data_IF_184817450113
#
_entry.id   IF_184817450113
#
_cell.length_a   1.000
_cell.length_b   1.000
_cell.length_c   1.000
_cell.angle_alpha   90.00
_cell.angle_beta   90.00
_cell.angle_gamma   90.00
#
_symmetry.space_group_name_H-M   'P 1'
#
loop_
_entity.id
_entity.type
_entity.pdbx_description
1 polymer ?
#
# COMPACT_ATOMS: atom_id res chain seq x y z
N UNK A 1 0.35 19.39 -10.30
CA UNK A 1 -0.16 18.02 -10.57
C UNK A 1 -0.50 16.87 -9.82
N UNK A 2 1.36 16.89 -9.00
CA UNK A 2 1.39 15.52 -8.31
C UNK A 2 0.12 15.24 -6.67
N UNK A 3 0.23 16.57 -5.79
CA UNK A 3 -1.00 16.54 -4.72
C UNK A 3 -2.21 16.25 -5.47
N UNK A 4 -2.97 16.52 -6.28
CA UNK A 4 -4.35 15.73 -7.09
C UNK A 4 -4.31 14.57 -7.15
N UNK A 5 -3.12 14.02 -7.66
CA UNK A 5 -3.15 12.70 -8.10
C UNK A 5 -2.85 11.73 -6.74
N UNK A 6 -1.95 12.06 -5.81
CA UNK A 6 -1.88 11.44 -4.66
C UNK A 6 -2.55 11.68 -3.99
N UNK A 7 -3.45 12.68 -3.52
CA UNK A 7 -5.01 12.81 -3.20
C UNK A 7 -5.85 11.72 -3.61
N UNK A 8 -6.04 11.87 -4.65
CA UNK A 8 -7.18 10.72 -5.34
C UNK A 8 -6.55 9.23 -5.07
N UNK A 9 -5.58 9.12 -5.19
CA UNK A 9 -4.58 7.37 -5.10
C UNK A 9 -4.98 7.31 -3.28
N UNK A 10 -4.55 7.82 -2.64
CA UNK A 10 -4.55 7.88 -1.07
C UNK A 10 -6.05 7.65 -1.00
N UNK A 11 -6.76 7.87 -1.41
CA UNK A 11 -8.78 7.82 -1.48
C UNK A 11 -9.11 6.70 -1.75
N UNK A 12 -8.20 6.50 -3.10
CA UNK A 12 -8.86 4.68 -3.48
C UNK A 12 -8.36 3.95 -3.03
N UNK A 13 -7.00 3.69 -2.08
CA UNK A 13 -6.27 2.41 -1.22
C UNK A 13 -7.44 2.34 -0.46
N UNK A 14 -7.44 3.46 0.50
CA UNK A 14 -8.10 3.55 1.42
C UNK A 14 -9.23 3.14 1.77
N UNK A 15 -10.41 3.38 0.52
CA UNK A 15 -11.60 3.41 0.51
C UNK A 15 -12.06 1.97 0.26
N UNK A 16 -10.59 0.99 -1.22
CA UNK A 16 -10.60 -0.41 -1.28
C UNK A 16 -10.22 -1.18 -0.43
N UNK A 17 -9.50 -0.74 0.76
CA UNK A 17 -8.81 -1.42 1.62
C UNK A 17 -10.29 -1.59 2.47
N UNK A 18 -11.27 -0.66 2.86
CA UNK A 18 -12.08 -0.83 3.84
C UNK A 18 -13.68 -1.90 3.19
N UNK A 19 -13.73 -1.59 1.78
CA UNK A 19 -14.44 -2.92 1.13
C UNK A 19 -14.09 -4.08 1.17
N UNK A 20 -12.42 -4.42 1.08
CA UNK A 20 -12.21 -5.66 0.70
C UNK A 20 -12.05 -6.18 2.12
N UNK A 21 -11.76 -5.17 3.03
CA UNK A 21 -11.36 -5.63 4.37
C UNK A 21 -12.99 -6.41 4.99
N UNK A 22 -13.92 -5.69 4.92
CA UNK A 22 -15.31 -5.89 5.11
C UNK A 22 -15.73 -7.10 4.53
N UNK A 23 -15.26 -7.47 3.06
CA UNK A 23 -15.06 -8.51 1.90
C UNK A 23 -14.65 -9.40 3.03
N UNK A 24 -13.72 -9.77 3.46
CA UNK A 24 -12.68 -10.62 4.17
C UNK A 24 -13.52 -11.32 4.93
N UNK A 25 -14.75 -11.11 6.04
CA UNK A 25 -15.35 -11.31 6.87
C UNK A 25 -16.30 -11.83 6.51
N UNK A 26 -17.08 -11.35 5.62
CA UNK A 26 -19.01 -11.49 5.09
C UNK A 26 -18.51 -12.07 4.18
N UNK A 27 -18.04 -12.01 3.03
CA UNK A 27 -17.66 -12.66 1.47
C UNK A 27 -16.65 -13.92 1.18
N UNK A 28 -15.75 -13.90 2.43
CA UNK A 28 -14.83 -15.29 1.69
C UNK A 28 -15.21 -16.57 2.91
N UNK A 29 -16.55 -16.75 3.26
CA UNK A 29 -16.76 -17.66 3.46
C UNK A 29 -16.60 -19.54 3.40
N UNK A 30 -16.44 -19.39 2.00
CA UNK A 30 -15.85 -20.64 1.15
C UNK A 30 -14.90 -21.06 1.19
N UNK A 31 -13.73 -19.65 1.22
CA UNK A 31 -11.87 -19.86 1.32
C UNK A 31 -11.99 -20.37 3.13
N UNK A 32 -10.92 -21.29 2.66
CA UNK A 32 -9.58 -21.71 3.89
C UNK A 32 -9.62 -20.91 4.78
N UNK A 33 -9.40 -21.14 6.11
CA UNK A 33 -8.79 -20.07 7.27
C UNK A 33 -7.29 -19.34 6.81
N UNK A 34 -6.43 -20.34 6.01
CA UNK A 34 -5.29 -19.51 5.57
C UNK A 34 -5.11 -18.85 4.79
N UNK A 35 -6.10 -18.63 3.48
CA UNK A 35 -6.49 -18.19 2.54
C UNK A 35 -7.58 -16.63 3.07
N UNK A 36 -8.39 -16.94 4.01
CA UNK A 36 -8.98 -15.79 4.75
C UNK A 36 -8.33 -14.79 5.58
N UNK A 37 -7.00 -15.36 5.99
CA UNK A 37 -5.86 -14.84 7.11
C UNK A 37 -5.12 -14.03 6.10
N UNK A 38 -4.94 -14.77 5.10
CA UNK A 38 -3.67 -13.79 4.32
C UNK A 38 -4.31 -12.70 3.59
N UNK A 39 -5.55 -12.62 2.89
CA UNK A 39 -7.17 -11.90 2.38
C UNK A 39 -6.63 -10.66 3.49
N UNK A 40 -7.37 -11.30 5.20
CA UNK A 40 -7.03 -10.03 5.94
C UNK A 40 -5.52 -9.44 6.29
N UNK A 41 -4.17 -10.14 6.34
CA UNK A 41 -3.07 -9.40 6.16
C UNK A 41 -3.07 -8.39 5.18
N UNK A 42 -3.51 -8.86 4.18
CA UNK A 42 -3.85 -7.73 2.61
C UNK A 42 -4.22 -6.95 3.00
N UNK A 43 -5.56 -6.52 3.55
CA UNK A 43 -6.09 -5.72 3.73
C UNK A 43 -5.95 -4.54 4.82
N UNK A 44 -5.43 -5.16 6.27
CA UNK A 44 -4.68 -4.15 6.98
C UNK A 44 -3.57 -3.81 6.55
N UNK A 45 -2.85 -4.34 6.15
CA UNK A 45 -1.46 -3.29 5.11
C UNK A 45 -1.97 -2.29 4.47
N UNK A 46 -3.23 -2.95 3.55
CA UNK A 46 -3.08 -1.71 2.42
C UNK A 46 -3.79 -0.39 3.42
N UNK A 47 -4.62 -0.71 4.05
CA UNK A 47 -5.41 0.20 4.91
C UNK A 47 -4.19 1.16 5.58
N UNK A 48 -3.31 0.55 6.54
CA UNK A 48 -1.97 0.97 7.41
C UNK A 48 -1.37 1.74 6.40
N UNK A 49 -0.76 1.10 5.38
CA UNK A 49 -0.06 2.25 3.99
C UNK A 49 -0.82 3.14 3.73
N UNK A 50 -2.19 3.31 3.49
CA UNK A 50 -3.31 4.29 2.88
C UNK A 50 -3.13 5.67 4.03
N UNK A 51 -2.97 5.26 5.41
CA UNK A 51 -2.86 5.74 6.29
C UNK A 51 -1.23 6.46 6.31
N UNK A 52 -0.60 5.71 6.28
CA UNK A 52 0.97 6.23 5.75
C UNK A 52 0.99 7.22 4.61
N UNK A 53 0.18 6.94 3.55
CA UNK A 53 0.52 8.16 2.25
C UNK A 53 -0.49 9.19 2.44
N UNK A 54 -1.86 9.33 3.12
CA UNK A 54 -1.68 9.83 3.72
C UNK A 54 -0.96 11.26 4.69
N UNK A 55 -0.64 10.67 5.51
CA UNK A 55 0.65 11.31 6.24
C UNK A 55 2.14 12.09 5.49
N UNK A 56 2.19 11.09 4.60
CA UNK A 56 3.22 11.86 3.78
C UNK A 56 2.65 12.84 2.48
N UNK A 57 1.60 12.40 2.41
CA UNK A 57 1.04 13.60 0.90
C UNK A 57 0.83 15.01 2.18
N UNK A 58 0.35 14.68 3.28
CA UNK A 58 0.24 16.11 4.39
C UNK A 58 1.59 16.52 4.44
N UNK A 59 2.86 15.86 4.63
CA UNK A 59 3.89 16.39 4.97
C UNK A 59 4.74 16.76 4.00
N UNK A 60 4.55 16.30 2.12
CA UNK A 60 4.98 16.89 1.03
C UNK A 60 4.10 18.30 0.86
N UNK A 61 3.01 18.48 1.39
CA UNK A 61 2.58 19.79 1.17
C UNK A 61 2.63 21.16 2.36
N UNK A 62 3.60 20.61 3.17
CA UNK A 62 3.92 21.44 4.96
C UNK A 62 4.99 22.71 3.75
N UNK A 63 5.18 23.81 4.10
CA UNK A 63 6.07 24.82 4.08
C UNK A 63 7.19 24.66 5.01
N UNK A 64 7.77 23.56 6.04
CA UNK A 64 8.46 23.29 6.79
C UNK A 64 9.44 22.43 5.94
N UNK A 65 9.41 21.78 4.94
CA UNK A 65 10.27 21.26 4.35
C UNK A 65 11.14 22.24 3.02
N UNK A 66 12.43 21.29 3.23
CA UNK A 66 13.19 21.82 2.41
C UNK A 66 12.54 21.02 0.84
N UNK A 67 13.40 22.10 -0.33
CA UNK A 67 12.52 21.48 -1.50
C UNK A 67 13.75 19.90 -1.98
N UNK A 68 14.10 19.80 -1.01
CA UNK A 68 15.24 18.14 -1.09
C UNK A 68 14.46 17.17 -0.71
N UNK A 69 13.94 17.74 0.58
CA UNK A 69 12.76 17.08 1.57
C UNK A 69 11.86 16.70 1.11
N UNK A 70 10.79 17.70 0.07
CA UNK A 70 9.84 17.72 -0.80
C UNK A 70 9.59 16.45 -1.49
N UNK A 71 11.03 16.34 -2.23
CA UNK A 71 11.30 15.42 -3.52
C UNK A 71 11.38 14.18 -2.75
N UNK A 72 12.28 14.00 -1.77
CA UNK A 72 11.96 12.51 -1.03
C UNK A 72 10.38 12.32 -0.69
N UNK A 73 10.29 13.12 -0.22
CA UNK A 73 8.54 12.43 0.24
C UNK A 73 7.65 12.09 -0.63
N UNK A 74 7.79 12.62 -1.46
CA UNK A 74 7.27 12.31 -3.11
C UNK A 74 7.77 10.94 -3.65
N UNK A 75 8.88 10.67 -3.67
CA UNK A 75 9.49 9.07 -3.54
C UNK A 75 9.11 8.29 -2.57
N UNK A 76 8.52 8.86 -1.21
CA UNK A 76 8.31 7.73 -0.38
C UNK A 76 6.57 7.62 -0.34
N UNK A 77 5.83 8.21 -0.62
CA UNK A 77 4.27 8.14 -1.41
C UNK A 77 4.41 7.00 -2.40
N UNK A 78 5.12 7.35 -3.33
CA UNK A 78 5.44 6.80 -5.03
C UNK A 78 5.54 5.03 -4.60
N UNK A 79 6.41 5.16 -3.44
CA UNK A 79 7.09 3.79 -3.06
C UNK A 79 6.29 2.92 -2.16
N UNK A 80 5.57 3.65 -1.50
CA UNK A 80 4.42 3.08 -0.84
C UNK A 80 3.25 2.75 -1.47
N UNK A 81 2.91 3.64 -2.15
CA UNK A 81 1.37 3.08 -3.24
C UNK A 81 2.00 2.12 -4.00
N UNK A 82 3.22 1.81 -4.86
CA UNK A 82 3.42 1.07 -5.67
C UNK A 82 3.39 -0.53 -4.91
N UNK A 83 4.45 -0.66 -3.95
CA UNK A 83 4.76 -1.67 -2.69
C UNK A 83 3.56 -1.75 -2.79
N UNK A 84 2.44 -1.20 -1.64
CA UNK A 84 1.23 -1.93 -1.73
C UNK A 84 0.10 -2.19 -2.47
N UNK A 85 0.46 -1.56 -3.41
CA UNK A 85 -0.22 -2.19 -4.70
C UNK A 85 0.21 -4.29 -4.96
N UNK A 86 1.52 -3.97 -5.41
CA UNK A 86 1.68 -5.03 -5.81
C UNK A 86 1.93 -5.93 -4.19
N UNK A 87 2.21 -5.98 -3.22
CA UNK A 87 2.46 -6.80 -2.16
C UNK A 87 0.12 -7.20 -1.79
N UNK A 88 -0.01 -6.06 -1.69
CA UNK A 88 -1.46 -6.36 -1.75
C UNK A 88 -2.60 -7.04 -2.49
N UNK A 89 -2.03 -6.54 -3.55
CA UNK A 89 -2.89 -7.03 -4.96
C UNK A 89 -2.50 -8.03 -5.34
N UNK A 90 -1.49 -9.02 -5.24
CA UNK A 90 -0.92 -9.88 -5.22
C UNK A 90 -1.59 -11.24 -4.24
N UNK A 91 -1.29 -10.91 -2.79
CA UNK A 91 -2.60 -11.47 -1.90
C UNK A 91 -3.84 -11.80 -2.36
N UNK A 92 -4.35 -10.97 -2.97
CA UNK A 92 -6.09 -10.54 -3.28
C UNK A 92 -6.51 -11.25 -4.61
N UNK A 93 -5.55 -11.65 -5.38
CA UNK A 93 -5.39 -12.17 -6.98
C UNK A 93 -5.38 -13.56 -6.50
N UNK A 94 -4.37 -13.92 -5.88
CA UNK A 94 -3.84 -15.06 -5.30
C UNK A 94 -5.67 -16.42 -4.70
N UNK A 95 -6.00 -15.26 -3.71
CA UNK A 95 -7.51 -16.07 -2.92
C UNK A 95 -8.34 -16.20 -4.24
N UNK A 96 -8.49 -15.18 -5.35
CA UNK A 96 -9.46 -15.70 -5.87
C UNK A 96 -9.41 -16.47 -7.39
N UNK A 97 -7.79 -16.39 -7.98
CA UNK A 97 -7.68 -16.60 -9.10
C UNK A 97 -7.36 -18.54 -8.80
N UNK A 98 -8.08 -19.38 -9.45
CA UNK A 98 -7.86 -20.44 -9.48
C UNK A 98 -6.45 -21.42 -9.81
N UNK A 99 -6.02 -20.93 -11.17
CA UNK A 99 -4.17 -21.01 -11.48
C UNK A 99 -3.83 -20.04 -11.32
N UNK A 100 -3.39 -19.38 -10.00
CA UNK A 100 -2.58 -18.56 -9.75
C UNK A 100 -0.65 -19.01 -10.51
N UNK A 101 -0.22 -18.11 -11.19
CA UNK A 101 0.64 -18.41 -11.42
C UNK A 101 1.90 -17.74 -10.69
N UNK A 102 2.82 -19.08 -10.70
CA UNK A 102 3.67 -18.82 -9.86
C UNK A 102 4.88 -17.80 -9.55
N UNK A 103 4.86 -17.29 -10.72
CA UNK A 103 6.00 -15.97 -11.39
C UNK A 103 4.82 -14.61 -10.95
N UNK A 104 3.75 -14.76 -10.61
CA UNK A 104 3.09 -13.47 -10.36
C UNK A 104 3.24 -13.53 -8.38
N UNK A 105 3.72 -14.61 -7.99
CA UNK A 105 3.84 -14.66 -6.22
C UNK A 105 5.14 -14.26 -5.90
N UNK A 106 5.96 -13.69 -7.18
CA UNK A 106 7.05 -12.57 -6.81
C UNK A 106 7.00 -11.25 -6.75
N UNK A 107 5.60 -10.85 -7.16
CA UNK A 107 5.30 -9.70 -7.27
C UNK A 107 4.56 -9.27 -5.56
N UNK A 108 4.40 -10.12 -4.65
CA UNK A 108 4.20 -9.73 -3.38
C UNK A 108 5.53 -9.64 -2.40
N UNK A 109 6.83 -10.39 -2.79
CA UNK A 109 7.97 -9.88 -1.65
C UNK A 109 8.64 -8.67 -2.49
N UNK A 110 8.67 -8.70 -3.64
CA UNK A 110 9.19 -7.74 -4.30
C UNK A 110 8.46 -6.35 -3.54
N UNK A 111 6.93 -5.85 -3.77
CA UNK A 111 6.02 -5.33 -3.36
C UNK A 111 6.59 -4.73 -1.96
N UNK A 112 6.71 -5.74 -1.49
CA UNK A 112 7.36 -6.12 0.37
C UNK A 112 9.02 -5.27 0.47
N UNK A 113 9.20 -5.43 -0.10
CA UNK A 113 11.08 -4.76 -0.47
C UNK A 113 10.77 -3.20 -0.81
N UNK A 114 9.93 -3.00 -1.97
CA UNK A 114 9.41 -1.36 -2.11
C UNK A 114 8.91 -0.59 -1.22
N UNK A 115 7.96 -1.32 -0.30
CA UNK A 115 7.64 -0.84 0.63
C UNK A 115 8.23 -0.57 1.88
N UNK A 116 9.41 -1.22 2.12
CA UNK A 116 10.24 -0.90 3.17
C UNK A 116 11.12 0.29 2.42
N UNK A 117 11.51 -0.07 1.42
CA UNK A 117 12.38 1.06 0.81
C UNK A 117 11.75 2.82 0.89
N UNK A 118 10.28 2.49 0.78
CA UNK A 118 9.05 3.94 1.12
C UNK A 118 9.32 4.26 2.49
N UNK A 119 9.26 3.44 3.35
CA UNK A 119 9.32 3.39 4.79
C UNK A 119 10.74 4.01 5.33
N UNK A 120 11.68 3.58 4.72
CA UNK A 120 13.22 3.81 5.01
C UNK A 120 13.29 5.27 4.45
N UNK A 121 12.95 5.90 3.42
CA UNK A 121 12.77 7.18 2.65
C UNK A 121 11.86 8.10 3.78
N UNK A 122 11.00 7.46 4.68
CA UNK A 122 10.21 7.90 5.52
C UNK A 122 11.28 8.77 6.41
N UNK A 123 12.27 7.41 6.65
CA UNK A 123 12.78 8.24 8.46
C UNK A 123 14.05 9.12 7.26
N UNK A 124 14.51 9.08 6.25
CA UNK A 124 15.74 9.67 5.74
C UNK A 124 15.12 11.09 5.67
N UNK A 125 13.82 11.41 5.86
CA UNK A 125 13.35 13.08 5.83
C UNK A 125 14.23 13.25 7.29
N UNK A 126 14.22 12.97 8.38
CA UNK A 126 14.48 13.54 9.74
C UNK A 126 15.91 13.70 9.50
N UNK A 127 16.56 13.46 8.73
CA UNK A 127 18.44 13.62 8.73
C UNK A 127 18.67 14.31 7.08
N UNK A 128 18.01 14.61 6.00
CA UNK A 128 18.31 15.37 5.37
C UNK A 128 17.68 17.45 5.62
#
# INVERSE_FOLDING_TARGET
MFQRVSAALTGVYGCSAVMLGAYAFHGLMDKSDSQRTAFQVATNYQLMNSAAMTGVLALSASASLTPRQVKVARVSFSLIALGTALFCGTIYSKVFLEDFPISMGKLAPIGGTILMSGWATIGLLAVL
#
